data_IF_316031625747
#
_entry.id   IF_316031625747
#
_cell.length_a   1.000
_cell.length_b   1.000
_cell.length_c   1.000
_cell.angle_alpha   90.00
_cell.angle_beta   90.00
_cell.angle_gamma   90.00
#
_symmetry.space_group_name_H-M   'P 1'
#
loop_
_entity.id
_entity.type
_entity.pdbx_description
1 polymer ?
#
# COMPACT_ATOMS: atom_id res chain seq x y z
N UNK A 1 16.85 7.07 20.86
CA UNK A 1 17.61 7.66 20.09
C UNK A 1 17.19 6.56 18.77
N UNK A 2 17.17 4.95 18.96
CA UNK A 2 16.90 3.87 17.81
C UNK A 2 14.99 4.59 17.07
N UNK A 3 14.55 5.10 18.15
CA UNK A 3 12.89 5.32 17.45
C UNK A 3 12.87 6.52 16.42
N UNK A 4 13.57 7.55 16.43
CA UNK A 4 13.80 8.75 15.65
C UNK A 4 14.55 8.07 14.57
N UNK A 5 15.28 7.03 14.45
CA UNK A 5 16.03 6.75 13.20
C UNK A 5 15.27 5.63 12.45
N UNK A 6 14.42 5.07 13.42
CA UNK A 6 13.48 4.28 12.80
C UNK A 6 12.45 4.86 12.22
N UNK A 7 11.75 6.08 12.63
CA UNK A 7 10.84 7.05 12.42
C UNK A 7 11.08 7.48 10.60
N UNK A 8 12.89 8.41 10.85
CA UNK A 8 13.19 8.82 10.00
C UNK A 8 13.12 8.19 8.63
N UNK A 9 13.84 6.97 8.59
CA UNK A 9 14.08 5.73 7.80
C UNK A 9 13.02 5.15 7.08
N UNK A 10 11.76 5.20 7.60
CA UNK A 10 10.30 4.96 7.65
C UNK A 10 10.02 6.19 6.79
N UNK A 11 9.96 7.23 7.04
CA UNK A 11 9.44 8.40 6.21
C UNK A 11 9.98 8.78 5.17
N UNK A 12 11.52 8.76 5.08
CA UNK A 12 12.39 8.79 3.77
C UNK A 12 11.97 7.40 2.81
N UNK A 13 11.89 6.29 3.27
CA UNK A 13 11.39 5.20 2.68
C UNK A 13 9.71 5.83 1.61
N UNK A 14 8.86 5.96 2.73
CA UNK A 14 7.58 6.35 1.90
C UNK A 14 7.69 7.28 0.87
N UNK A 15 8.28 8.40 1.37
CA UNK A 15 8.64 9.28 0.34
C UNK A 15 9.38 9.36 -0.92
N UNK A 16 10.52 8.11 -1.39
CA UNK A 16 10.77 7.69 -2.00
C UNK A 16 10.23 6.46 -2.64
N UNK A 17 9.33 5.97 -2.22
CA UNK A 17 8.05 4.82 -2.92
C UNK A 17 7.07 5.75 -3.49
N UNK A 18 6.52 6.57 -2.97
CA UNK A 18 5.61 7.93 -4.06
C UNK A 18 6.57 8.61 -5.14
N UNK A 19 7.43 9.17 -4.95
CA UNK A 19 8.57 9.79 -5.96
C UNK A 19 9.93 9.14 -6.30
N UNK A 20 9.76 8.34 -7.02
CA UNK A 20 11.35 7.78 -6.92
C UNK A 20 12.76 8.25 -7.89
N UNK A 21 11.40 9.44 -8.95
CA UNK A 21 12.79 10.01 -9.30
C UNK A 21 13.18 11.13 -8.70
N UNK A 22 12.41 11.82 -7.48
CA UNK A 22 12.93 12.96 -6.80
C UNK A 22 14.01 12.94 -6.07
N UNK A 23 14.97 13.29 -6.79
CA UNK A 23 16.69 13.65 -6.56
C UNK A 23 16.92 13.71 -4.70
N UNK A 24 15.59 15.05 -4.44
CA UNK A 24 15.66 15.21 -2.66
C UNK A 24 15.13 13.76 -2.23
N UNK A 25 14.36 12.56 -2.60
CA UNK A 25 14.05 11.73 -1.81
C UNK A 25 14.94 10.73 -2.30
N UNK A 26 15.35 10.44 -2.88
CA UNK A 26 16.70 9.52 -3.05
C UNK A 26 18.10 9.88 -2.33
N UNK A 27 18.28 11.58 -1.61
CA UNK A 27 19.51 11.73 -1.09
C UNK A 27 19.17 12.14 0.20
N UNK A 28 17.09 11.73 0.54
CA UNK A 28 16.95 11.32 2.11
C UNK A 28 17.00 9.65 2.22
N UNK A 29 16.57 9.01 1.19
CA UNK A 29 16.30 7.67 1.68
C UNK A 29 17.92 7.11 2.04
N UNK A 30 18.70 7.89 1.15
CA UNK A 30 20.55 7.16 1.50
C UNK A 30 20.81 7.49 2.83
N UNK A 31 20.24 9.05 2.81
CA UNK A 31 21.27 9.23 4.33
C UNK A 31 20.53 8.68 5.41
N UNK A 32 19.02 8.80 5.32
CA UNK A 32 18.53 7.66 6.76
C UNK A 32 18.86 6.34 6.75
N UNK A 33 19.19 5.40 5.46
CA UNK A 33 19.63 4.29 5.93
C UNK A 33 21.28 4.47 6.49
N UNK A 34 21.95 5.29 5.56
CA UNK A 34 23.32 5.44 6.73
C UNK A 34 23.17 5.74 7.58
N UNK A 35 22.35 6.50 8.13
CA UNK A 35 22.35 6.74 9.79
C UNK A 35 22.24 5.33 10.43
N UNK A 36 20.95 4.16 9.91
CA UNK A 36 21.12 3.01 10.46
C UNK A 36 22.22 2.45 10.52
N UNK A 37 22.87 2.29 9.24
CA UNK A 37 24.12 0.99 9.30
C UNK A 37 25.20 1.95 10.12
N UNK A 38 25.55 3.49 10.57
CA UNK A 38 26.45 4.20 11.18
C UNK A 38 26.08 3.57 12.39
N UNK A 39 24.76 4.29 13.02
CA UNK A 39 24.44 3.77 14.54
C UNK A 39 24.79 2.51 14.75
N UNK A 40 24.26 1.78 14.04
CA UNK A 40 24.39 -0.28 14.51
C UNK A 40 26.22 -0.21 14.92
N UNK A 41 26.89 0.23 14.04
CA UNK A 41 28.49 0.11 13.64
C UNK A 41 28.65 0.45 15.33
N UNK A 42 28.72 1.84 15.23
CA UNK A 42 29.63 2.77 16.70
C UNK A 42 28.45 1.99 17.80
N UNK A 43 27.34 1.95 17.78
CA UNK A 43 26.80 0.62 19.07
C UNK A 43 27.72 -0.09 19.19
N UNK A 44 27.88 -0.72 18.52
CA UNK A 44 28.75 -2.15 18.82
C UNK A 44 29.99 -2.34 18.90
N UNK A 45 30.83 -1.03 18.59
CA UNK A 45 32.08 -1.04 18.45
C UNK A 45 33.01 -1.61 17.73
N UNK A 46 31.96 -2.19 16.38
CA UNK A 46 32.50 -3.26 15.17
C UNK A 46 32.46 -2.94 13.81
N UNK A 47 32.84 -2.87 12.80
CA UNK A 47 32.91 -3.51 11.69
C UNK A 47 32.93 -4.33 11.39
N UNK A 48 32.33 -5.68 11.88
CA UNK A 48 32.22 -6.94 11.42
C UNK A 48 31.12 -7.10 11.17
N UNK A 49 30.33 -7.33 10.11
CA UNK A 49 29.06 -7.51 9.86
C UNK A 49 28.37 -8.41 10.85
N UNK A 50 28.53 -9.46 11.39
CA UNK A 50 28.02 -10.29 12.08
C UNK A 50 27.81 -9.78 13.71
N UNK A 51 28.21 -8.56 14.18
CA UNK A 51 28.33 -8.13 15.17
C UNK A 51 27.30 -6.78 15.18
N UNK A 52 26.99 -6.33 13.94
CA UNK A 52 25.98 -5.37 13.93
C UNK A 52 24.54 -5.93 12.97
N UNK A 53 24.69 -6.19 12.05
CA UNK A 53 23.93 -6.85 11.35
C UNK A 53 22.25 -6.89 11.70
N UNK A 54 22.27 -7.60 12.77
CA UNK A 54 20.93 -8.33 13.81
C UNK A 54 20.37 -6.58 14.18
N UNK A 55 21.46 -5.78 14.63
CA UNK A 55 20.66 -4.34 15.00
C UNK A 55 20.29 -3.67 13.94
N UNK A 56 20.81 -3.98 12.57
CA UNK A 56 20.03 -3.32 11.62
C UNK A 56 19.09 -3.76 10.91
N UNK A 57 18.83 -5.09 10.57
CA UNK A 57 17.53 -6.02 10.80
C UNK A 57 16.49 -5.68 11.50
N UNK A 58 16.78 -5.87 12.78
CA UNK A 58 15.56 -5.51 14.00
C UNK A 58 15.19 -3.62 13.88
N UNK A 59 15.93 -3.18 13.48
CA UNK A 59 15.39 -1.43 13.16
C UNK A 59 14.61 -1.78 12.12
N UNK A 60 15.07 -2.11 10.95
CA UNK A 60 14.34 -2.34 9.46
C UNK A 60 13.12 -2.91 9.69
N UNK A 61 13.59 -4.28 10.23
CA UNK A 61 11.76 -4.86 10.55
C UNK A 61 11.31 -3.93 11.22
N UNK A 62 11.20 -3.52 12.09
CA UNK A 62 10.09 -2.27 12.79
C UNK A 62 9.72 -0.87 11.92
N UNK A 63 10.80 -0.30 11.01
CA UNK A 63 10.61 0.46 10.01
C UNK A 63 9.70 0.15 8.86
N UNK A 64 9.96 -0.81 8.57
CA UNK A 64 9.00 -1.42 7.03
C UNK A 64 7.59 -2.08 7.70
N UNK A 65 7.36 -2.35 8.77
CA UNK A 65 5.99 -3.32 9.05
C UNK A 65 5.11 -2.44 8.77
N UNK A 66 4.29 -3.17 8.48
CA UNK A 66 2.87 -2.82 7.22
C UNK A 66 3.14 -2.18 6.28
N UNK A 67 4.18 -2.12 5.64
CA UNK A 67 4.37 -1.45 4.52
C UNK A 67 4.22 -2.22 3.23
N UNK A 68 3.04 -2.54 2.17
CA UNK A 68 3.07 -3.19 0.84
C UNK A 68 3.68 -2.17 -0.70
N UNK A 69 4.03 -2.80 -1.13
CA UNK A 69 4.63 -2.01 -2.87
C UNK A 69 3.91 -2.80 -3.77
N UNK A 70 4.34 -1.67 -4.82
CA UNK A 70 3.46 -2.30 -6.03
C UNK A 70 4.70 -2.66 -6.64
N UNK A 71 4.42 -3.73 -7.31
CA UNK A 71 5.93 -4.34 -8.01
C UNK A 71 6.56 -3.52 -8.35
N UNK A 72 6.31 -2.68 -9.72
CA UNK A 72 7.61 -1.57 -9.84
C UNK A 72 7.91 -0.71 -9.26
N UNK A 73 7.24 -0.38 -8.03
CA UNK A 73 7.96 0.31 -7.32
C UNK A 73 9.29 -0.31 -6.49
N UNK A 74 8.87 -1.89 -6.14
CA UNK A 74 10.34 -2.55 -5.63
C UNK A 74 10.98 -2.85 -6.62
N UNK A 75 10.87 -3.34 -7.75
CA UNK A 75 12.09 -3.14 -8.67
C UNK A 75 12.89 -1.96 -9.23
N UNK A 76 11.91 -0.84 -8.81
CA UNK A 76 12.36 0.23 -8.63
C UNK A 76 13.67 0.50 -7.38
N UNK A 77 12.86 0.48 -6.27
CA UNK A 77 13.83 0.53 -5.04
C UNK A 77 14.99 -0.47 -5.10
N UNK A 78 14.82 -1.82 -5.65
CA UNK A 78 15.74 -2.80 -5.89
C UNK A 78 17.11 -2.18 -6.88
N UNK A 79 16.76 -1.42 -8.41
CA UNK A 79 17.58 -1.06 -9.23
C UNK A 79 18.32 0.51 -8.09
N UNK A 80 17.58 0.85 -7.51
CA UNK A 80 18.24 2.26 -6.93
C UNK A 80 19.70 1.64 -5.68
N UNK A 81 18.44 0.21 -4.88
CA UNK A 81 20.06 -0.26 -4.20
C UNK A 81 21.35 -0.10 -4.67
N UNK A 82 21.24 -1.11 -5.83
CA UNK A 82 22.16 -1.53 -6.44
C UNK A 82 23.05 -0.12 -7.34
N UNK A 83 22.61 0.89 -7.62
CA UNK A 83 23.13 2.09 -8.00
C UNK A 83 24.06 2.40 -7.03
N UNK A 84 23.66 2.44 -5.23
CA UNK A 84 24.85 2.67 -4.36
C UNK A 84 25.94 2.01 -4.07
N UNK A 85 25.73 0.72 -4.19
CA UNK A 85 26.74 -0.63 -3.84
C UNK A 85 27.75 0.00 -5.30
N UNK A 86 27.62 0.76 -6.28
CA UNK A 86 28.74 1.03 -7.42
C UNK A 86 29.26 2.52 -6.78
N UNK A 87 28.70 3.34 -5.75
CA UNK A 87 29.16 4.96 -5.18
C UNK A 87 30.66 4.68 -4.81
N UNK A 88 31.52 5.30 -5.35
CA UNK A 88 32.36 5.55 -5.02
C UNK A 88 32.67 6.39 -3.47
N UNK A 89 31.40 6.99 -3.49
CA UNK A 89 31.11 7.83 -1.83
C UNK A 89 30.83 6.25 -0.80
N UNK A 90 31.60 6.89 -0.30
CA UNK A 90 31.58 5.56 1.03
C UNK A 90 30.13 5.36 2.15
N UNK A 91 29.54 6.81 2.40
CA UNK A 91 28.11 6.38 2.62
C UNK A 91 27.28 5.98 1.89
N UNK A 92 26.98 5.66 0.92
CA UNK A 92 26.23 5.71 0.01
C UNK A 92 26.76 4.49 -0.27
N UNK A 93 27.69 3.62 -0.57
CA UNK A 93 28.10 2.21 -0.44
C UNK A 93 27.42 1.37 0.74
N UNK A 94 27.84 2.24 2.03
CA UNK A 94 27.07 1.54 3.10
C UNK A 94 25.92 1.86 3.48
N UNK A 95 24.71 2.87 2.74
CA UNK A 95 23.23 3.06 2.78
C UNK A 95 22.81 1.57 1.95
N UNK A 96 23.45 1.01 0.95
CA UNK A 96 23.25 0.07 0.08
C UNK A 96 22.88 -1.36 1.27
N UNK A 97 23.58 -1.52 2.36
CA UNK A 97 23.32 -3.04 2.93
C UNK A 97 22.19 -2.92 3.81
N UNK A 98 21.79 -1.33 4.05
CA UNK A 98 20.63 -1.56 4.61
C UNK A 98 19.19 -1.37 3.90
N UNK A 99 19.45 -0.68 2.63
CA UNK A 99 18.26 -0.64 1.56
C UNK A 99 18.45 -2.21 1.12
N UNK A 100 19.22 -3.26 0.65
CA UNK A 100 19.77 -4.83 0.51
C UNK A 100 18.35 -5.34 1.66
N UNK A 101 18.80 -5.37 2.59
CA UNK A 101 18.10 -5.89 3.89
C UNK A 101 16.66 -5.58 3.91
N UNK A 102 16.56 -4.00 3.55
CA UNK A 102 14.67 -3.12 3.77
C UNK A 102 13.99 -4.20 2.52
N UNK A 103 15.13 -4.57 1.29
CA UNK A 103 14.59 -5.00 -0.10
C UNK A 103 14.26 -6.22 -0.04
N UNK A 104 15.41 -6.97 0.24
CA UNK A 104 15.22 -8.93 -0.13
C UNK A 104 14.69 -9.50 1.32
N UNK A 105 14.50 -9.07 2.31
CA UNK A 105 14.35 -9.35 3.41
C UNK A 105 12.69 -9.15 3.80
N UNK A 106 12.35 -7.99 3.53
CA UNK A 106 10.88 -7.26 3.97
C UNK A 106 10.23 -6.85 2.68
N UNK A 107 10.80 -6.17 1.54
CA UNK A 107 10.17 -5.70 0.30
C UNK A 107 9.47 -6.71 -0.27
N UNK A 108 10.07 -7.23 -0.55
CA UNK A 108 10.17 -8.60 -1.86
C UNK A 108 8.78 -9.40 -1.60
N UNK A 109 8.86 -9.51 -0.65
CA UNK A 109 7.47 -10.88 -0.24
C UNK A 109 6.30 -9.87 0.31
N UNK A 110 6.26 -8.88 0.31
CA UNK A 110 5.68 -7.55 0.63
C UNK A 110 5.09 -7.25 -0.66
N UNK A 111 5.22 -7.39 -1.82
CA UNK A 111 4.62 -6.71 -3.12
C UNK A 111 3.26 -7.48 -3.21
N UNK A 112 2.37 -6.35 -3.16
CA UNK A 112 0.88 -6.69 -3.41
C UNK A 112 0.58 -7.26 -4.96
N UNK A 113 -0.24 -8.26 -4.79
CA UNK A 113 -0.71 -9.04 -6.04
C UNK A 113 -2.12 -8.24 -6.08
N UNK A 114 -1.44 -7.08 -6.93
CA UNK A 114 -2.82 -6.05 -7.38
C UNK A 114 -3.52 -6.51 -8.08
N UNK A 115 -3.61 -7.17 -9.10
CA UNK A 115 -4.65 -8.21 -10.10
C UNK A 115 -5.13 -8.75 -8.96
N UNK A 116 -4.77 -9.42 -8.24
CA UNK A 116 -5.44 -10.50 -6.84
C UNK A 116 -6.51 -9.25 -6.32
N UNK A 117 -5.88 -7.94 -5.69
CA UNK A 117 -7.06 -7.02 -4.74
C UNK A 117 -8.07 -6.56 -5.75
N UNK A 118 -7.62 -6.33 -6.74
CA UNK A 118 -8.76 -5.83 -7.82
C UNK A 118 -10.27 -6.87 -8.27
N UNK A 119 -8.78 -7.69 -9.06
CA UNK A 119 -10.53 -9.08 -9.15
C UNK A 119 -11.34 -8.92 -8.07
N UNK A 120 -11.31 -9.51 -6.03
CA UNK A 120 -11.91 -9.39 -5.41
C UNK A 120 -12.79 -8.53 -5.11
N UNK A 121 -12.44 -6.98 -5.60
CA UNK A 121 -13.30 -5.80 -5.46
C UNK A 121 -14.22 -6.31 -6.66
N UNK A 122 -13.79 -6.72 -7.92
CA UNK A 122 -15.19 -6.43 -8.90
C UNK A 122 -15.75 -7.75 -8.48
N UNK A 123 -15.28 -9.00 -7.89
CA UNK A 123 -16.07 -9.84 -7.65
C UNK A 123 -16.99 -9.44 -6.37
N UNK A 124 -16.71 -8.60 -5.77
CA UNK A 124 -17.18 -7.97 -4.68
C UNK A 124 -18.88 -7.01 -5.06
N UNK A 125 -18.49 -6.41 -6.08
CA UNK A 125 -19.41 -5.59 -7.23
C UNK A 125 -20.55 -7.38 -7.68
N UNK A 126 -19.89 -7.74 -8.83
CA UNK A 126 -20.86 -8.80 -9.04
C UNK A 126 -21.76 -9.86 -8.08
N UNK A 127 -21.48 -10.17 -6.85
CA UNK A 127 -22.02 -11.06 -6.25
C UNK A 127 -23.13 -9.59 -5.33
N UNK A 128 -23.09 -8.04 -5.76
CA UNK A 128 -23.89 -7.28 -5.56
C UNK A 128 -24.69 -7.11 -6.26
N UNK A 129 -24.49 -7.31 -7.60
CA UNK A 129 -25.41 -7.29 -8.61
C UNK A 129 -26.54 -8.02 -9.14
N UNK A 130 -25.94 -9.20 -8.46
CA UNK A 130 -26.30 -10.75 -8.54
C UNK A 130 -27.99 -10.50 -7.74
N UNK A 131 -27.16 -9.95 -5.66
CA UNK A 131 -28.32 -9.94 -5.43
C UNK A 131 -29.51 -9.11 -5.34
N UNK A 132 -29.23 -8.12 -6.16
CA UNK A 132 -30.26 -6.71 -6.14
C UNK A 132 -31.06 -6.98 -7.52
N UNK A 133 -30.49 -8.10 -8.71
CA UNK A 133 -31.54 -9.09 -9.36
C UNK A 133 -32.45 -9.48 -9.11
N UNK A 134 -31.78 -10.64 -7.99
CA UNK A 134 -32.82 -11.47 -7.55
C UNK A 134 -33.91 -10.44 -6.29
N UNK A 135 -33.70 -9.30 -6.09
CA UNK A 135 -34.28 -8.25 -5.36
C UNK A 135 -35.46 -7.57 -6.57
N UNK A 136 -35.57 -7.94 -7.75
CA UNK A 136 -36.12 -7.04 -9.16
C UNK A 136 -35.70 -5.52 -8.96
N UNK A 137 -34.49 -5.11 -9.02
CA UNK A 137 -33.87 -3.69 -9.06
C UNK A 137 -33.94 -3.46 -10.40
N UNK A 138 -34.21 -2.34 -10.10
CA UNK A 138 -34.73 -1.70 -11.95
C UNK A 138 -33.45 -1.26 -13.03
N UNK A 139 -32.33 -1.00 -12.10
CA UNK A 139 -31.49 -1.20 -12.56
C UNK A 139 -30.19 -2.36 -12.91
N UNK A 140 -30.57 -3.25 -12.85
CA UNK A 140 -29.57 -4.43 -12.56
C UNK A 140 -28.69 -4.54 -14.11
N UNK A 141 -29.71 -4.45 -15.38
CA UNK A 141 -29.28 -4.43 -16.24
C UNK A 141 -28.18 -3.64 -16.82
N UNK A 142 -28.44 -2.43 -16.41
CA UNK A 142 -27.37 -1.55 -16.38
C UNK A 142 -26.28 -1.65 -15.61
N UNK A 143 -26.24 -2.47 -14.71
CA UNK A 143 -25.58 -2.69 -13.55
C UNK A 143 -24.29 -3.83 -14.11
N UNK A 144 -24.82 -4.81 -14.72
CA UNK A 144 -24.33 -5.69 -15.16
C UNK A 144 -23.28 -5.03 -16.49
N UNK A 145 -24.41 -4.51 -17.94
CA UNK A 145 -23.39 -3.54 -18.02
C UNK A 145 -22.14 -3.10 -17.84
N UNK A 146 -22.41 -2.09 -16.67
CA UNK A 146 -21.09 -1.51 -16.39
C UNK A 146 -20.12 -2.39 -15.92
N UNK A 147 -20.29 -3.72 -15.29
CA UNK A 147 -19.57 -4.46 -14.19
C UNK A 147 -18.71 -5.05 -15.48
N UNK A 148 -19.34 -5.13 -16.89
CA UNK A 148 -18.65 -6.16 -17.99
C UNK A 148 -17.74 -5.20 -18.66
N UNK A 149 -17.87 -3.60 -18.94
CA UNK A 149 -17.27 -2.70 -19.00
C UNK A 149 -16.16 -2.66 -17.95
N UNK A 150 -16.24 -2.78 -17.24
CA UNK A 150 -15.44 -2.13 -16.06
C UNK A 150 -14.42 -3.22 -16.21
N UNK A 151 -14.68 -4.29 -16.04
CA UNK A 151 -14.03 -6.34 -15.99
C UNK A 151 -13.20 -5.81 -17.48
N UNK A 152 -13.66 -5.57 -18.68
CA UNK A 152 -12.80 -5.87 -19.82
C UNK A 152 -11.54 -4.32 -19.52
N UNK A 153 -12.05 -3.74 -19.54
CA UNK A 153 -11.02 -2.79 -19.15
C UNK A 153 -9.96 -2.36 -17.91
N UNK A 154 -10.20 -3.42 -16.93
CA UNK A 154 -9.41 -3.98 -15.65
C UNK A 154 -8.77 -5.23 -16.31
N UNK A 155 -8.94 -6.17 -17.09
CA UNK A 155 -8.65 -7.34 -17.82
C UNK A 155 -7.62 -6.81 -18.70
N UNK A 156 -7.77 -5.95 -19.95
CA UNK A 156 -6.66 -5.03 -20.43
C UNK A 156 -5.72 -4.41 -20.10
N UNK A 157 -6.28 -3.66 -18.34
CA UNK A 157 -4.75 -2.95 -17.97
C UNK A 157 -3.60 -4.01 -17.56
N UNK A 158 -4.44 -5.28 -17.26
CA UNK A 158 -3.29 -6.06 -16.10
C UNK A 158 -2.79 -7.03 -17.14
N UNK A 159 -2.66 -6.75 -18.48
CA UNK A 159 -2.35 -7.90 -19.75
C UNK A 159 -1.00 -6.85 -19.80
N UNK A 160 -0.97 -5.15 -19.64
CA UNK A 160 -0.15 -4.86 -19.85
C UNK A 160 1.22 -4.90 -18.73
N UNK A 161 2.61 -5.29 -18.86
CA UNK A 161 3.26 -4.75 -18.17
C UNK A 161 3.79 -3.71 -17.27
N UNK A 162 3.96 -4.01 -15.52
CA UNK A 162 4.36 -3.20 -14.50
C UNK A 162 4.51 -1.51 -15.41
N UNK A 163 5.60 -1.48 -16.04
CA UNK A 163 5.98 -0.35 -16.45
C UNK A 163 4.57 0.40 -16.99
N UNK A 164 4.52 -0.36 -18.31
CA UNK A 164 3.07 0.15 -19.03
C UNK A 164 1.62 0.55 -18.25
N UNK A 165 1.65 -0.21 -17.39
CA UNK A 165 0.55 0.00 -16.78
C UNK A 165 1.01 1.42 -16.02
N UNK A 166 2.16 1.45 -15.29
CA UNK A 166 2.05 3.49 -14.74
C UNK A 166 2.17 4.44 -16.04
N UNK A 167 2.30 3.88 -16.75
CA UNK A 167 2.60 5.31 -18.27
C UNK A 167 1.27 5.27 -18.78
N UNK A 168 0.20 4.17 -18.80
CA UNK A 168 -0.96 4.10 -19.45
C UNK A 168 -1.76 4.73 -18.07
N UNK A 169 -1.42 4.52 -16.65
CA UNK A 169 -2.51 4.98 -15.62
C UNK A 169 -3.86 5.98 -15.43
N UNK A 170 -2.48 7.12 -16.39
CA UNK A 170 -3.92 8.14 -15.84
C UNK A 170 -4.80 8.07 -17.03
N UNK A 171 -4.61 7.76 -18.37
CA UNK A 171 -5.47 7.32 -19.59
C UNK A 171 -6.67 5.85 -19.12
N UNK A 172 -5.74 4.98 -18.37
CA UNK A 172 -7.30 4.22 -17.84
C UNK A 172 -7.89 4.53 -16.62
N UNK A 173 -7.47 5.79 -15.73
CA UNK A 173 -8.27 6.18 -14.84
C UNK A 173 -9.61 6.91 -15.44
N UNK A 174 -8.95 7.50 -16.71
CA UNK A 174 -10.23 8.61 -17.18
C UNK A 174 -11.07 7.41 -17.40
N UNK A 175 -11.10 6.28 -18.28
CA UNK A 175 -11.60 5.64 -18.72
C UNK A 175 -12.49 5.05 -17.79
N UNK A 176 -12.05 4.70 -16.44
CA UNK A 176 -12.76 3.76 -15.67
C UNK A 176 -13.63 4.90 -14.91
N UNK A 177 -13.20 6.28 -14.72
CA UNK A 177 -14.23 7.16 -14.76
C UNK A 177 -15.11 7.85 -15.38
N UNK A 178 -15.02 7.26 -16.48
CA UNK A 178 -15.66 7.66 -17.46
C UNK A 178 -16.93 6.61 -17.32
N UNK A 179 -16.29 5.38 -17.41
CA UNK A 179 -17.62 4.29 -17.04
C UNK A 179 -17.93 4.29 -16.43
N UNK A 180 -17.85 4.75 -14.62
CA UNK A 180 -18.74 4.73 -13.55
C UNK A 180 -19.47 6.06 -13.82
N UNK A 181 -19.34 7.25 -14.58
CA UNK A 181 -19.94 8.04 -15.12
C UNK A 181 -21.32 8.19 -15.68
N UNK A 182 -20.81 7.31 -16.80
CA UNK A 182 -22.48 6.91 -17.45
C UNK A 182 -22.91 6.09 -17.13
N UNK A 183 -22.49 5.33 -16.04
CA UNK A 183 -24.02 4.29 -15.22
C UNK A 183 -23.92 4.90 -13.69
N UNK A 184 -23.22 6.39 -13.56
CA UNK A 184 -24.02 6.93 -12.18
C UNK A 184 -25.02 6.32 -11.24
N UNK A 185 -26.26 6.70 -12.31
CA UNK A 185 -27.75 6.69 -11.54
C UNK A 185 -27.82 5.61 -11.10
N UNK A 186 -27.40 4.26 -11.95
CA UNK A 186 -27.76 2.92 -11.41
C UNK A 186 -26.79 2.60 -10.30
N UNK A 187 -25.41 3.02 -10.04
CA UNK A 187 -24.12 2.84 -9.28
C UNK A 187 -25.01 3.36 -8.06
N UNK A 188 -25.84 4.69 -7.88
CA UNK A 188 -26.50 5.22 -7.16
C UNK A 188 -27.85 5.14 -6.22
N UNK A 189 -28.16 4.08 -7.47
CA UNK A 189 -29.55 3.83 -6.75
C UNK A 189 -29.27 2.84 -5.47
N UNK A 190 -28.64 2.22 -5.04
CA UNK A 190 -28.61 1.58 -3.76
C UNK A 190 -27.03 1.88 -2.78
N UNK A 191 -26.79 1.67 -1.76
CA UNK A 191 -26.18 1.80 -0.96
C UNK A 191 -25.17 0.63 -0.73
N UNK A 192 -25.31 -0.79 -0.80
CA UNK A 192 -24.67 -1.65 -1.34
C UNK A 192 -23.40 -1.63 -2.37
N UNK A 193 -24.42 -1.14 -3.70
CA UNK A 193 -23.88 -1.17 -5.02
C UNK A 193 -22.72 0.07 -4.82
N UNK A 194 -23.62 1.34 -4.24
CA UNK A 194 -22.15 2.47 -4.18
C UNK A 194 -21.26 2.00 -3.64
N UNK A 195 -21.43 1.07 -2.18
CA UNK A 195 -20.39 0.93 -1.60
C UNK A 195 -19.20 0.30 -1.69
N UNK A 196 -19.91 -0.99 -3.13
CA UNK A 196 -18.56 -2.16 -3.81
C UNK A 196 -18.28 -0.95 -4.52
N UNK A 197 -18.91 0.01 -5.68
CA UNK A 197 -17.93 0.47 -6.79
C UNK A 197 -16.91 1.66 -5.74
N UNK A 198 -17.45 2.47 -5.13
CA UNK A 198 -16.44 3.04 -4.14
C UNK A 198 -15.23 2.03 -3.88
N UNK A 199 -15.18 0.73 -2.93
CA UNK A 199 -14.34 -0.15 -2.49
C UNK A 199 -13.19 -0.33 -3.61
N UNK A 200 -14.00 -0.76 -4.98
CA UNK A 200 -13.34 -0.96 -6.30
C UNK A 200 -12.37 0.20 -6.99
N UNK A 201 -12.83 1.60 -6.89
CA UNK A 201 -12.60 2.34 -7.52
C UNK A 201 -11.38 2.97 -7.09
N UNK A 202 -11.25 2.85 -4.89
CA UNK A 202 -10.46 2.96 -3.67
C UNK A 202 -9.08 2.44 -4.34
N UNK A 203 -9.02 0.82 -4.21
CA UNK A 203 -8.68 0.58 -4.29
C UNK A 203 -7.68 0.15 -5.98
N UNK A 204 -8.19 0.89 -6.93
CA UNK A 204 -7.45 0.94 -8.24
C UNK A 204 -6.65 2.24 -7.74
N UNK A 205 -7.35 3.30 -7.81
CA UNK A 205 -6.62 4.67 -7.17
C UNK A 205 -5.32 5.02 -6.65
N UNK A 206 -5.34 3.98 -5.41
CA UNK A 206 -4.56 3.85 -4.76
C UNK A 206 -3.48 2.50 -5.13
N UNK A 207 -3.24 1.94 -6.27
CA UNK A 207 -2.76 0.79 -6.53
C UNK A 207 -1.44 0.94 -6.33
N UNK A 208 -0.83 2.11 -7.14
CA UNK A 208 0.32 2.85 -7.09
C UNK A 208 0.78 3.93 -5.51
N UNK A 209 0.26 4.07 -5.24
CA UNK A 209 0.06 4.31 -3.54
C UNK A 209 0.59 3.15 -2.43
N UNK A 210 1.75 4.12 -1.58
CA UNK A 210 2.13 2.81 -0.25
C UNK A 210 0.80 2.06 0.35
N UNK A 211 0.48 0.94 -0.02
CA UNK A 211 -0.79 0.34 1.00
C UNK A 211 -0.06 0.35 2.67
N UNK A 212 -0.33 0.71 3.71
CA UNK A 212 -0.05 0.18 5.21
C UNK A 212 -1.30 -0.76 5.36
N UNK A 213 -1.10 -1.29 6.24
CA UNK A 213 -2.08 -2.26 6.69
C UNK A 213 -3.27 -1.90 6.97
N UNK A 214 -3.05 -0.45 7.45
CA UNK A 214 -4.22 0.29 8.05
C UNK A 214 -4.93 0.74 6.74
N UNK A 215 -4.71 0.95 5.91
CA UNK A 215 -5.35 1.78 4.71
C UNK A 215 -6.39 0.89 3.85
N UNK A 216 -6.14 -0.57 4.31
CA UNK A 216 -7.01 -1.48 3.56
C UNK A 216 -7.74 -1.63 4.53
N UNK A 217 -7.98 -1.92 5.81
CA UNK A 217 -8.82 -1.42 7.08
C UNK A 217 -9.87 0.08 7.27
N UNK A 218 -9.08 0.92 6.76
CA UNK A 218 -9.53 2.25 6.79
C UNK A 218 -10.53 2.66 5.88
N UNK A 219 -10.25 1.84 4.50
CA UNK A 219 -10.77 1.88 3.42
C UNK A 219 -12.35 1.52 3.60
N UNK A 220 -12.00 0.37 4.32
CA UNK A 220 -13.38 -0.59 5.05
C UNK A 220 -14.00 -0.02 5.91
N UNK A 221 -13.62 1.21 6.84
CA UNK A 221 -14.23 1.80 7.59
C UNK A 221 -14.54 2.59 7.31
N UNK A 222 -14.02 3.74 6.25
CA UNK A 222 -14.98 4.62 5.40
C UNK A 222 -16.02 4.36 4.87
N UNK A 223 -15.82 2.86 3.89
CA UNK A 223 -17.33 1.72 3.87
C UNK A 223 -18.37 1.37 5.20
N UNK A 224 -18.10 1.53 6.01
CA UNK A 224 -18.94 1.21 7.30
C UNK A 224 -19.85 2.65 7.19
N UNK A 225 -18.70 3.86 7.19
CA UNK A 225 -19.65 5.05 7.33
C UNK A 225 -21.03 5.49 5.94
N UNK A 226 -20.62 4.83 5.27
CA UNK A 226 -21.37 4.44 4.01
C UNK A 226 -22.39 3.94 3.79
N UNK A 227 -22.50 2.81 5.14
CA UNK A 227 -23.35 1.82 5.31
C UNK A 227 -24.25 2.96 6.53
N UNK A 228 -23.72 3.45 6.94
CA UNK A 228 -24.24 4.05 8.39
C UNK A 228 -25.04 5.04 8.21
N UNK A 229 -24.67 6.38 7.23
CA UNK A 229 -25.07 7.41 7.15
C UNK A 229 -25.96 8.02 5.86
N UNK A 230 -26.51 7.29 5.42
CA UNK A 230 -27.25 7.84 3.91
C UNK A 230 -28.71 6.94 3.53
N UNK A 231 -29.61 7.05 3.66
CA UNK A 231 -31.21 7.23 3.23
C UNK A 231 -31.44 7.75 2.35
N UNK A 232 -30.35 9.07 1.70
CA UNK A 232 -30.77 9.88 0.59
C UNK A 232 -28.92 10.32 -0.08
N UNK A 233 -29.12 9.73 -1.57
CA UNK A 233 -28.47 9.58 -2.09
C UNK A 233 -27.45 11.15 -2.12
N UNK A 234 -26.03 10.89 -1.64
CA UNK A 234 -25.79 12.16 -2.14
C UNK A 234 -24.64 12.01 -3.48
N UNK A 235 -24.58 12.75 -4.70
CA UNK A 235 -23.68 12.50 -5.67
C UNK A 235 -22.14 12.96 -4.78
N UNK A 236 -21.89 11.89 -5.03
CA UNK A 236 -20.07 11.44 -4.86
C UNK A 236 -19.33 11.06 -5.15
N UNK A 237 -19.12 10.71 -6.67
CA UNK A 237 -18.97 10.16 -7.42
C UNK A 237 -18.37 11.05 -8.67
N UNK A 238 -18.35 12.21 -8.11
CA UNK A 238 -18.11 13.57 -9.57
C UNK A 238 -17.19 13.92 -8.32
N UNK A 239 -15.57 14.33 -8.89
CA UNK A 239 -14.34 14.56 -8.59
C UNK A 239 -13.57 13.50 -7.02
N UNK A 240 -14.57 12.41 -6.98
CA UNK A 240 -13.76 11.46 -6.47
C UNK A 240 -12.20 11.38 -6.13
N UNK A 241 -11.38 12.12 -5.01
CA UNK A 241 -10.49 12.22 -4.26
C UNK A 241 -9.85 10.78 -3.30
N UNK A 242 -9.38 10.09 -3.81
CA UNK A 242 -8.30 9.44 -2.89
C UNK A 242 -7.55 10.59 -2.09
N UNK A 243 -7.53 10.80 -0.64
CA UNK A 243 -7.16 11.57 0.50
C UNK A 243 -5.84 10.48 1.05
N UNK A 244 -4.77 11.14 0.98
CA UNK A 244 -3.21 9.86 1.69
C UNK A 244 -3.54 9.78 2.68
N UNK A 245 -4.06 8.81 3.95
CA UNK A 245 -4.14 8.91 5.05
C UNK A 245 -2.82 7.74 5.34
N UNK A 246 -1.76 7.90 6.09
CA UNK A 246 -0.81 7.35 6.44
C UNK A 246 -0.75 7.09 8.12
N UNK A 247 -1.94 5.93 8.68
CA UNK A 247 -2.00 5.42 9.82
C UNK A 247 -1.15 5.42 10.30
N UNK A 248 -0.31 5.81 11.65
CA UNK A 248 0.31 5.75 12.51
C UNK A 248 0.07 4.15 13.00
N UNK A 249 0.80 3.17 13.27
CA UNK A 249 0.34 2.27 14.08
C UNK A 249 0.84 2.64 15.70
N UNK A 250 0.19 3.31 16.72
CA UNK A 250 0.34 3.16 18.07
C UNK A 250 1.38 1.77 18.10
N UNK A 251 2.91 2.57 18.85
CA UNK A 251 3.55 1.85 19.58
C UNK A 251 2.86 1.57 20.66
N UNK A 252 1.92 0.44 21.20
CA UNK A 252 1.60 -0.15 22.41
C UNK A 252 3.05 -1.69 22.00
N UNK A 253 3.41 -1.38 22.85
CA UNK A 253 4.29 -2.89 23.26
C UNK A 253 3.74 -3.52 23.89
N UNK A 254 3.34 -5.03 23.07
CA UNK A 254 2.85 -6.05 23.71
C UNK A 254 4.12 -6.38 25.01
N UNK A 255 3.66 -6.01 25.63
CA UNK A 255 3.83 -5.96 27.63
C UNK A 255 4.03 -7.65 27.03
N UNK A 256 4.73 -8.57 27.13
CA UNK A 256 4.81 -9.81 27.69
C UNK A 256 4.54 -9.57 28.85
N UNK A 257 3.42 -10.10 29.70
CA UNK A 257 2.86 -10.43 30.90
C UNK A 257 3.67 -11.42 31.30
N UNK A 258 4.76 -11.39 31.77
CA UNK A 258 5.64 -12.55 32.36
C UNK A 258 5.30 -12.36 33.83
N UNK A 259 4.40 -12.98 33.73
CA UNK A 259 3.37 -13.52 35.23
C UNK A 259 4.60 -15.01 35.79
N UNK A 260 5.00 -14.76 36.99
CA UNK A 260 5.94 -15.61 37.30
C UNK A 260 4.62 -17.17 37.81
N UNK A 261 5.10 -18.10 37.13
CA UNK A 261 3.76 -19.24 37.76
C UNK A 261 4.89 -20.12 38.69
N UNK A 262 4.02 -19.45 39.67
CA UNK A 262 4.55 -20.10 41.55
C UNK A 262 3.73 -21.35 40.90
N UNK A 263 4.65 -22.35 41.25
CA UNK A 263 3.85 -23.74 41.27
C UNK A 263 4.21 -23.79 42.76
N UNK A 264 2.59 -24.08 43.67
CA UNK A 264 2.31 -24.65 44.51
C UNK A 264 2.71 -25.96 44.36
N UNK A 265 3.80 -27.28 45.71
CA UNK A 265 4.16 -27.61 45.87
C UNK A 265 3.32 -28.60 47.15
N UNK A 266 2.22 -29.00 47.34
CA UNK A 266 1.62 -29.68 48.55
C UNK A 266 2.28 -30.89 48.91
#
# INVERSE_FOLDING_TARGET
MSQTLIQNFRTALIHYLQSPFDVKNKRNLTASAFAIYDHATKRKNSLEPDKFMTSIDDTVRVAVRGIKVHPYLAEVLDSFSRELSWSDLRHKALAFHVLTVTYNWYLKENVIDTKEVVRKKLEMIETTVEQLKVNNNPYATELENALAKLSLLVNQYFKLSPIKQLQEHSKFEKKLQFICSEHQTAIASDVQIKSAFYSFLAAFLSIFNVFGFSLANEYQRKNKFFQEISLIPKNTLSNFRVPFIEVKDTFEEEEEDVSPFSIDIS
#
